data_IF_195664249337
#
_entry.id   IF_195664249337
#
_cell.length_a   1.000
_cell.length_b   1.000
_cell.length_c   1.000
_cell.angle_alpha   90.00
_cell.angle_beta   90.00
_cell.angle_gamma   90.00
#
_symmetry.space_group_name_H-M   'P 1'
#
loop_
_entity.id
_entity.type
_entity.pdbx_description
1 polymer ?
#
# COMPACT_ATOMS: atom_id res chain seq x y z
N UNK A 1 8.06 -46.79 -6.02
CA UNK A 1 8.95 -45.82 -6.48
C UNK A 1 7.84 -44.86 -6.78
N UNK A 2 7.00 -43.78 -5.89
CA UNK A 2 6.00 -43.64 -6.69
C UNK A 2 5.86 -42.17 -7.69
N UNK A 3 6.21 -42.43 -8.63
CA UNK A 3 5.75 -41.00 -9.77
C UNK A 3 5.80 -39.57 -9.55
N UNK A 4 7.21 -39.10 -9.50
CA UNK A 4 7.42 -37.76 -9.36
C UNK A 4 6.57 -36.90 -10.47
N UNK A 5 6.04 -37.55 -11.27
CA UNK A 5 4.95 -36.43 -12.45
C UNK A 5 3.87 -36.78 -11.62
N UNK A 6 3.67 -37.34 -11.06
CA UNK A 6 1.89 -37.00 -10.20
C UNK A 6 1.68 -36.32 -9.42
N UNK A 7 3.04 -36.12 -8.65
CA UNK A 7 3.21 -34.77 -7.66
C UNK A 7 3.30 -33.27 -8.73
N UNK A 8 4.09 -33.22 -9.31
CA UNK A 8 4.14 -32.37 -10.53
C UNK A 8 2.67 -32.01 -11.13
N UNK A 9 2.25 -32.57 -11.33
CA UNK A 9 0.76 -32.18 -11.85
C UNK A 9 -0.59 -31.91 -10.81
N UNK A 10 -0.18 -32.40 -9.99
CA UNK A 10 -0.95 -31.93 -8.76
C UNK A 10 -0.61 -30.85 -8.20
N UNK A 11 0.52 -30.33 -7.61
CA UNK A 11 0.89 -29.68 -7.83
C UNK A 11 0.56 -28.15 -8.23
N UNK A 12 1.23 -28.46 -9.64
CA UNK A 12 0.32 -27.68 -10.87
C UNK A 12 -1.25 -27.18 -11.20
N UNK A 13 -1.82 -27.95 -10.75
CA UNK A 13 -3.56 -28.36 -10.52
C UNK A 13 -3.72 -26.80 -9.48
N UNK A 14 -3.02 -27.74 -8.17
CA UNK A 14 -3.30 -27.08 -7.10
C UNK A 14 -2.98 -25.22 -6.91
N UNK A 15 -1.90 -25.52 -7.82
CA UNK A 15 -1.11 -23.76 -7.92
C UNK A 15 -2.58 -22.87 -8.99
N UNK A 16 -2.95 -23.52 -9.86
CA UNK A 16 -3.68 -23.05 -11.04
C UNK A 16 -4.61 -22.72 -9.81
N UNK A 17 -5.70 -23.54 -9.65
CA UNK A 17 -6.52 -23.60 -8.36
C UNK A 17 -6.97 -22.04 -7.37
N UNK A 18 -5.21 -22.20 -6.75
CA UNK A 18 -4.78 -20.90 -6.00
C UNK A 18 -5.17 -19.53 -6.85
N UNK A 19 -4.39 -19.20 -7.69
CA UNK A 19 -4.53 -18.22 -8.68
C UNK A 19 -5.72 -17.63 -9.08
N UNK A 20 -7.03 -18.63 -9.74
CA UNK A 20 -8.07 -18.53 -9.82
C UNK A 20 -8.78 -18.14 -8.60
N UNK A 21 -8.88 -18.81 -7.44
CA UNK A 21 -9.47 -18.38 -6.57
C UNK A 21 -8.73 -16.85 -5.70
N UNK A 22 -7.53 -16.59 -6.29
CA UNK A 22 -6.83 -14.86 -6.24
C UNK A 22 -7.25 -13.74 -6.78
N UNK A 23 -8.03 -14.44 -8.30
CA UNK A 23 -8.09 -13.45 -8.91
C UNK A 23 -9.95 -13.23 -8.86
N UNK A 24 -10.90 -13.85 -8.23
CA UNK A 24 -12.39 -13.71 -7.85
C UNK A 24 -12.72 -13.19 -6.61
N UNK A 25 -11.53 -12.56 -6.28
CA UNK A 25 -11.52 -12.09 -5.45
C UNK A 25 -10.59 -10.60 -4.62
N UNK A 26 -9.99 -10.22 -5.71
CA UNK A 26 -9.09 -8.85 -6.10
C UNK A 26 -10.06 -7.47 -5.60
N UNK A 27 -9.68 -6.92 -5.10
CA UNK A 27 -10.23 -5.68 -3.93
C UNK A 27 -10.30 -4.44 -4.72
N UNK A 28 -11.52 -3.84 -5.63
CA UNK A 28 -11.49 -2.50 -5.89
C UNK A 28 -10.61 -1.34 -4.73
N UNK A 29 -9.32 -0.40 -4.85
CA UNK A 29 -8.70 0.18 -4.40
C UNK A 29 -10.23 1.52 -3.90
N UNK A 30 -10.45 1.86 -5.67
CA UNK A 30 -11.48 3.01 -5.65
C UNK A 30 -12.90 3.30 -4.76
N UNK A 31 -13.21 1.91 -4.82
CA UNK A 31 -14.80 1.31 -4.39
C UNK A 31 -14.55 1.56 -2.61
N UNK A 32 -13.57 0.97 -2.03
CA UNK A 32 -13.09 1.18 -0.59
C UNK A 32 -13.05 2.91 0.05
N UNK A 33 -12.08 2.98 -1.00
CA UNK A 33 -12.20 4.48 -0.47
C UNK A 33 -12.78 5.99 -1.17
N UNK A 34 -13.64 5.79 -1.84
CA UNK A 34 -15.32 6.25 -2.61
C UNK A 34 -16.04 6.27 -1.14
N UNK A 35 -16.28 5.06 -0.72
CA UNK A 35 -17.04 5.10 0.53
C UNK A 35 -16.69 5.28 2.05
N UNK A 36 -15.92 5.81 2.07
CA UNK A 36 -15.33 6.56 3.23
C UNK A 36 -15.44 8.51 3.22
N UNK A 37 -15.55 8.90 2.19
CA UNK A 37 -16.04 9.82 1.64
C UNK A 37 -14.36 11.37 2.25
N UNK A 38 -13.36 10.58 2.73
CA UNK A 38 -12.47 11.48 3.48
C UNK A 38 -11.69 11.14 2.57
N UNK A 39 -11.38 10.53 1.56
CA UNK A 39 -10.11 10.36 0.63
C UNK A 39 -10.32 10.75 -0.81
N UNK A 40 -11.03 11.95 -0.74
CA UNK A 40 -11.38 12.44 -2.39
C UNK A 40 -9.96 13.21 -3.14
N UNK A 41 -9.19 13.92 -2.57
CA UNK A 41 -7.72 14.35 -2.85
C UNK A 41 -6.92 13.20 -2.87
N UNK A 42 -6.79 11.98 -2.45
CA UNK A 42 -6.33 10.84 -2.59
C UNK A 42 -6.36 10.33 -4.00
N UNK A 43 -7.88 10.05 -3.74
CA UNK A 43 -8.70 9.75 -5.19
C UNK A 43 -8.37 10.36 -6.83
N UNK A 44 -8.30 11.83 -6.02
CA UNK A 44 -8.02 12.69 -7.75
C UNK A 44 -6.45 12.03 -7.97
N UNK A 45 -5.79 12.20 -7.54
CA UNK A 45 -4.14 12.08 -7.34
C UNK A 45 -4.05 10.58 -8.37
N UNK A 46 -4.43 9.36 -7.38
CA UNK A 46 -4.59 8.43 -8.44
C UNK A 46 -4.78 8.08 -9.59
N UNK A 47 -5.65 9.20 -9.95
CA UNK A 47 -6.76 9.06 -10.99
C UNK A 47 -6.04 10.06 -12.02
N UNK A 48 -5.29 10.66 -11.47
CA UNK A 48 -4.28 11.38 -12.56
C UNK A 48 -3.30 11.00 -12.57
N UNK A 49 -2.21 10.51 -11.73
CA UNK A 49 -1.18 9.48 -11.80
C UNK A 49 -2.01 7.99 -12.58
N UNK A 50 -2.99 7.92 -12.92
CA UNK A 50 -3.11 5.94 -13.51
C UNK A 50 -2.62 5.04 -12.68
N UNK A 51 -2.05 5.38 -11.20
CA UNK A 51 -1.90 4.58 -10.37
C UNK A 51 -3.15 3.48 -9.74
N UNK A 52 -4.20 3.43 -10.32
CA UNK A 52 -5.20 2.80 -10.04
C UNK A 52 -4.98 1.35 -10.65
N UNK A 53 -5.11 1.67 -12.03
CA UNK A 53 -4.25 0.44 -12.59
C UNK A 53 -3.12 -0.74 -12.20
N UNK A 54 -2.39 0.24 -12.01
CA UNK A 54 -1.20 -0.58 -11.43
C UNK A 54 -0.94 -1.23 -10.12
N UNK A 55 -2.09 -0.42 -9.23
CA UNK A 55 -2.77 -0.77 -7.75
C UNK A 55 -3.06 -2.49 -8.17
N UNK A 56 -4.22 -2.03 -8.83
CA UNK A 56 -4.89 -3.69 -9.36
C UNK A 56 -3.90 -4.87 -10.01
N UNK A 57 -2.96 -4.01 -11.15
CA UNK A 57 -2.38 -5.12 -11.42
C UNK A 57 -1.40 -5.70 -10.35
N UNK A 58 -0.76 -4.92 -9.87
CA UNK A 58 -0.06 -5.55 -8.57
C UNK A 58 -0.60 -6.36 -7.29
N UNK A 59 -2.06 -6.32 -7.20
CA UNK A 59 -3.06 -7.00 -6.69
C UNK A 59 -3.87 -8.37 -7.27
N UNK A 60 -3.28 -8.28 -8.84
CA UNK A 60 -3.88 -9.49 -9.17
C UNK A 60 -2.21 -10.46 -9.63
N UNK A 61 -1.29 -9.73 -9.57
CA UNK A 61 -0.25 -10.47 -10.08
C UNK A 61 1.38 -10.71 -8.70
N UNK A 62 1.03 -10.16 -7.85
CA UNK A 62 1.86 -9.77 -7.02
C UNK A 62 1.81 -10.78 -6.09
N UNK A 63 1.96 -12.29 -5.85
CA UNK A 63 2.03 -13.36 -4.94
C UNK A 63 2.09 -12.33 -3.30
N UNK A 64 3.23 -12.07 -2.66
CA UNK A 64 3.65 -11.30 -1.58
C UNK A 64 2.43 -10.25 -1.41
N UNK A 65 1.32 -9.42 -2.04
CA UNK A 65 0.38 -9.08 -1.25
C UNK A 65 0.76 -7.15 -0.99
N UNK A 66 0.01 -6.02 -1.35
CA UNK A 66 0.45 -4.77 -1.46
C UNK A 66 -0.50 -4.56 0.21
N UNK A 67 0.61 -3.19 0.84
CA UNK A 67 -0.17 -2.50 1.75
C UNK A 67 0.03 -1.30 1.46
N UNK A 68 -1.25 -0.45 1.45
CA UNK A 68 -1.32 0.71 1.41
C UNK A 68 -1.69 1.83 2.27
N UNK A 69 -1.06 3.14 1.94
CA UNK A 69 -1.12 4.15 3.72
C UNK A 69 -1.96 5.17 2.88
N UNK A 70 -3.00 5.15 2.89
CA UNK A 70 -3.83 6.49 2.63
C UNK A 70 -4.67 7.45 3.67
N UNK A 71 -3.77 8.47 3.17
CA UNK A 71 -3.91 9.71 3.73
C UNK A 71 -5.03 10.75 3.51
N UNK A 72 -6.08 11.29 4.23
CA UNK A 72 -6.91 11.26 4.06
C UNK A 72 -7.21 13.12 3.80
N UNK A 73 -7.65 13.60 3.73
CA UNK A 73 -8.21 14.91 3.00
C UNK A 73 -7.84 15.92 3.90
N UNK A 74 -7.62 16.07 5.27
CA UNK A 74 -6.90 16.30 6.15
C UNK A 74 -5.68 16.00 6.75
N UNK A 75 -5.31 15.09 6.35
CA UNK A 75 -3.57 14.84 6.33
C UNK A 75 -2.87 16.02 5.03
N UNK A 76 -3.75 15.95 3.79
CA UNK A 76 -3.63 17.14 2.29
C UNK A 76 -3.47 18.62 2.88
N UNK A 77 -4.72 18.66 3.80
CA UNK A 77 -5.19 20.13 4.24
C UNK A 77 -3.83 20.73 5.47
N UNK A 78 -2.83 19.63 5.91
CA UNK A 78 -1.57 20.52 7.05
C UNK A 78 -0.32 20.82 5.75
N UNK A 79 -0.42 20.28 4.69
CA UNK A 79 0.40 20.52 3.87
C UNK A 79 0.42 22.48 3.20
N UNK A 80 1.42 23.05 3.28
CA UNK A 80 1.69 24.16 2.82
C UNK A 80 0.62 24.93 1.71
N UNK A 81 -0.11 25.80 1.39
CA UNK A 81 -0.82 26.31 0.50
C UNK A 81 -0.09 25.99 -0.69
N UNK A 82 -0.72 25.16 -2.25
CA UNK A 82 -0.04 25.46 -3.21
C UNK A 82 1.18 24.06 -3.64
N UNK A 83 1.02 23.40 -2.03
CA UNK A 83 2.11 22.01 -2.09
C UNK A 83 1.83 21.13 -3.13
N UNK A 84 0.13 20.94 -3.44
CA UNK A 84 -0.29 20.15 -3.94
C UNK A 84 -0.05 20.18 -5.52
N UNK A 85 -0.69 21.66 -6.15
CA UNK A 85 -0.86 22.61 -6.86
C UNK A 85 0.43 22.57 -7.70
N UNK A 86 1.94 22.62 -7.05
CA UNK A 86 3.26 22.87 -7.28
C UNK A 86 3.49 20.97 -7.90
N UNK A 87 3.03 20.11 -7.25
CA UNK A 87 3.09 18.54 -8.01
C UNK A 87 3.72 18.34 -9.19
N UNK A 88 4.50 18.17 -9.46
CA UNK A 88 4.93 17.54 -11.16
C UNK A 88 3.71 16.22 -10.91
N UNK A 89 3.20 15.77 -12.54
CA UNK A 89 3.02 14.39 -12.32
C UNK A 89 4.26 13.32 -11.82
N UNK A 90 5.33 13.32 -12.18
CA UNK A 90 6.60 12.47 -11.87
C UNK A 90 6.47 12.34 -9.67
N UNK A 91 6.33 14.10 -9.68
CA UNK A 91 6.65 14.05 -8.02
C UNK A 91 5.19 13.34 -7.33
N UNK A 92 4.14 13.73 -8.11
CA UNK A 92 2.94 13.35 -7.22
C UNK A 92 2.86 11.03 -7.47
N UNK A 93 3.18 11.21 -8.48
CA UNK A 93 3.50 9.62 -8.86
C UNK A 93 4.89 8.76 -7.32
N UNK A 94 5.83 9.28 -7.64
CA UNK A 94 6.21 9.39 -6.20
C UNK A 94 6.31 9.33 -4.93
N UNK A 95 5.41 10.33 -4.60
CA UNK A 95 4.99 10.18 -3.23
C UNK A 95 3.85 9.66 -3.46
N UNK A 96 2.89 9.01 -4.23
CA UNK A 96 2.08 7.92 -3.88
C UNK A 96 2.20 6.69 -4.00
N UNK A 97 3.85 6.51 -4.81
CA UNK A 97 4.52 4.74 -4.22
C UNK A 97 5.49 4.48 -3.31
N UNK A 98 5.57 5.71 -2.66
CA UNK A 98 6.07 5.99 -1.36
C UNK A 98 4.90 5.50 -0.10
N UNK A 99 3.71 5.91 -0.15
CA UNK A 99 2.49 5.07 0.49
C UNK A 99 2.39 3.53 0.20
N UNK A 100 2.91 3.37 -0.68
CA UNK A 100 2.77 1.79 -1.08
C UNK A 100 3.91 0.73 -0.83
N UNK A 101 3.83 -0.12 -0.23
CA UNK A 101 4.77 -1.32 0.12
C UNK A 101 4.27 -2.63 -0.63
N UNK A 102 5.52 -2.98 -1.29
CA UNK A 102 5.50 -4.00 -2.14
C UNK A 102 4.76 -5.39 -1.27
N UNK A 103 4.79 -5.48 -0.19
CA UNK A 103 4.65 -6.49 0.89
C UNK A 103 2.73 -6.60 1.56
N UNK A 104 2.39 -7.20 1.71
CA UNK A 104 1.05 -7.57 2.71
C UNK A 104 1.26 -7.21 4.39
N UNK A 105 1.30 -6.38 5.06
CA UNK A 105 1.81 -6.23 6.20
C UNK A 105 0.65 -5.63 7.00
N UNK A 106 0.16 -6.97 7.94
CA UNK A 106 -0.66 -6.41 9.14
C UNK A 106 -0.29 -5.93 10.44
N UNK A 107 -1.00 -5.38 11.31
CA UNK A 107 -0.75 -4.46 12.10
C UNK A 107 0.63 -5.30 13.01
N UNK A 108 -0.28 -6.95 13.27
CA UNK A 108 1.00 -7.31 14.04
C UNK A 108 2.08 -7.94 13.18
N UNK A 109 1.53 -7.50 12.16
CA UNK A 109 3.23 -7.60 11.42
C UNK A 109 4.60 -6.65 11.32
N UNK A 110 3.66 -5.07 11.54
CA UNK A 110 4.38 -4.17 11.08
C UNK A 110 4.91 -4.04 12.74
N UNK A 111 4.23 -4.42 13.77
CA UNK A 111 4.69 -3.98 15.44
C UNK A 111 5.90 -5.19 15.12
N UNK A 112 6.21 -5.98 14.52
CA UNK A 112 7.65 -7.13 14.80
C UNK A 112 8.51 -6.71 13.60
N UNK A 113 8.32 -5.37 12.53
CA UNK A 113 9.49 -5.14 11.67
C UNK A 113 10.28 -4.04 12.29
N UNK A 114 11.39 -4.55 12.60
CA UNK A 114 12.69 -3.80 13.15
C UNK A 114 13.43 -2.91 12.22
N UNK A 115 13.68 -3.31 10.76
CA UNK A 115 14.27 -2.52 9.47
C UNK A 115 13.31 -2.00 8.85
N UNK A 116 14.27 -0.71 8.15
CA UNK A 116 13.27 -0.30 6.99
C UNK A 116 12.75 -1.06 6.51
N UNK A 117 11.55 -1.15 5.98
CA UNK A 117 10.53 -1.10 4.65
C UNK A 117 10.80 -0.39 3.58
N UNK A 118 11.28 -1.53 2.34
CA UNK A 118 11.02 -0.62 0.73
C UNK A 118 9.62 -0.29 0.54
N UNK A 119 9.65 0.79 0.18
CA UNK A 119 8.43 1.07 -0.79
C UNK A 119 8.34 0.79 -2.26
N UNK A 120 7.18 0.88 -2.71
CA UNK A 120 7.16 0.75 -4.42
C UNK A 120 7.85 1.98 -5.20
N UNK A 121 8.24 2.96 -4.09
CA UNK A 121 9.12 4.55 -4.45
C UNK A 121 10.37 3.71 -4.57
N UNK A 122 11.43 4.07 -5.84
CA UNK A 122 12.79 3.66 -5.54
C UNK A 122 13.73 4.46 -4.81
N UNK A 123 14.39 3.36 -4.11
CA UNK A 123 15.45 4.48 -2.95
C UNK A 123 14.74 4.94 -1.67
N UNK A 124 13.38 5.02 -1.74
CA UNK A 124 12.88 5.21 -0.46
C UNK A 124 12.21 3.98 0.17
N UNK A 125 12.85 4.03 1.85
CA UNK A 125 12.03 3.31 2.60
C UNK A 125 11.28 3.65 3.63
N UNK A 126 10.30 2.97 4.21
CA UNK A 126 9.32 3.71 5.77
C UNK A 126 10.01 2.66 7.15
N UNK A 127 10.35 3.75 8.47
CA UNK A 127 10.69 2.96 9.12
C UNK A 127 9.44 2.73 10.06
N UNK A 128 8.78 1.63 10.75
CA UNK A 128 8.30 1.18 11.15
C UNK A 128 8.51 1.58 12.79
N UNK A 129 8.21 2.33 13.67
CA UNK A 129 8.36 2.56 15.11
C UNK A 129 7.35 1.81 16.55
N UNK A 130 7.33 1.77 17.45
CA UNK A 130 6.35 1.46 18.05
C UNK A 130 6.67 2.25 19.67
N UNK A 131 5.18 3.39 19.81
CA UNK A 131 5.28 4.22 20.96
C UNK A 131 3.59 4.44 21.87
N UNK A 132 3.42 3.84 22.97
CA UNK A 132 2.26 3.90 23.48
C UNK A 132 1.46 3.00 22.93
N UNK A 133 2.13 1.50 22.87
CA UNK A 133 1.44 0.52 21.70
C UNK A 133 0.39 1.01 20.51
N UNK A 134 0.29 2.25 20.01
CA UNK A 134 0.61 2.52 18.35
C UNK A 134 1.71 2.36 17.69
N UNK A 135 1.57 2.35 16.20
CA UNK A 135 2.19 1.63 15.49
C UNK A 135 2.59 3.32 14.27
N UNK A 136 3.59 3.52 14.49
CA UNK A 136 3.99 4.73 13.46
C UNK A 136 5.42 4.20 12.52
N UNK A 137 4.67 5.01 11.46
CA UNK A 137 5.65 5.39 9.90
C UNK A 137 6.10 6.23 10.19
N UNK A 138 7.53 6.01 9.24
CA UNK A 138 8.42 7.34 9.31
C UNK A 138 9.01 7.41 7.98
N UNK A 139 8.83 8.49 7.19
CA UNK A 139 9.55 8.64 5.87
C UNK A 139 10.80 9.22 6.19
N UNK A 140 11.35 9.38 7.12
CA UNK A 140 12.61 10.22 7.79
C UNK A 140 11.74 11.57 8.26
N UNK A 141 11.50 12.68 7.04
CA UNK A 141 10.73 14.13 7.25
C UNK A 141 9.64 14.43 8.11
N UNK A 142 8.44 12.78 8.04
CA UNK A 142 7.49 12.53 8.63
C UNK A 142 7.44 11.42 9.16
N UNK A 143 6.73 11.44 10.57
CA UNK A 143 6.10 10.09 10.73
C UNK A 143 5.07 10.58 11.39
N UNK A 144 3.96 9.46 10.99
CA UNK A 144 2.26 9.23 11.75
C UNK A 144 2.23 8.27 12.29
N UNK A 145 1.33 8.58 12.93
CA UNK A 145 0.65 7.43 13.55
C UNK A 145 -0.03 6.78 12.46
N UNK A 146 -0.31 5.46 12.29
CA UNK A 146 -1.03 4.35 11.86
C UNK A 146 -2.09 4.52 12.56
N UNK A 147 -3.53 4.74 12.29
CA UNK A 147 -5.06 4.57 12.67
C UNK A 147 -5.77 3.70 12.45
N UNK A 148 -6.38 3.74 10.95
CA UNK A 148 -7.45 2.59 11.06
C UNK A 148 -7.22 1.63 9.89
N UNK A 149 -7.03 0.47 9.78
CA UNK A 149 -7.06 -0.47 8.51
C UNK A 149 -8.80 -0.05 8.11
N UNK A 150 -8.89 0.43 6.81
CA UNK A 150 -10.04 0.62 5.73
C UNK A 150 -9.84 -1.17 5.55
N UNK A 151 -9.20 -1.86 5.16
CA UNK A 151 -9.09 -3.28 4.43
C UNK A 151 -8.33 -3.88 5.11
N UNK A 152 -8.26 -5.29 5.53
CA UNK A 152 -7.56 -6.06 5.68
C UNK A 152 -7.46 -7.66 5.32
N UNK A 153 -7.05 -7.66 4.02
CA UNK A 153 -7.42 -8.98 3.46
C UNK A 153 -6.19 -9.23 2.23
N UNK A 154 -6.12 -10.11 2.20
CA UNK A 154 -4.82 -10.22 1.16
C UNK A 154 -5.74 -10.93 0.23
N UNK A 155 -5.01 -10.29 -0.89
CA UNK A 155 -3.62 -9.37 -0.96
C UNK A 155 -3.57 -7.65 -0.63
N UNK A 156 -4.44 -7.01 -0.49
CA UNK A 156 -4.60 -5.95 0.05
C UNK A 156 -4.77 -5.55 1.93
N UNK A 157 -3.85 -4.82 1.84
CA UNK A 157 -3.66 -3.70 3.41
C UNK A 157 -4.25 -2.75 3.38
N UNK A 158 -4.82 -2.36 3.94
CA UNK A 158 -5.08 -0.40 3.69
C UNK A 158 -5.53 0.40 4.67
N UNK A 159 -3.81 0.90 4.83
CA UNK A 159 -4.20 1.48 6.27
C UNK A 159 -4.29 3.29 6.09
N UNK A 160 -5.16 3.36 7.04
CA UNK A 160 -5.00 5.16 7.53
C UNK A 160 -4.14 6.04 8.07
N UNK A 161 -3.78 6.96 7.58
CA UNK A 161 -2.31 7.54 7.94
C UNK A 161 -3.08 9.09 8.18
N UNK A 162 -2.61 10.08 9.15
CA UNK A 162 -2.51 11.33 9.83
C UNK A 162 -2.30 12.26 8.87
N UNK A 163 -1.22 12.15 8.36
CA UNK A 163 0.06 13.32 7.60
C UNK A 163 0.11 12.18 6.24
N UNK A 164 0.54 13.33 5.74
CA UNK A 164 0.80 12.71 4.08
C UNK A 164 2.61 12.19 3.81
N UNK A 165 3.12 11.12 3.91
CA UNK A 165 4.41 10.71 3.91
C UNK A 165 5.32 11.39 2.42
N UNK A 166 6.20 12.28 2.86
CA UNK A 166 7.14 13.20 1.72
C UNK A 166 8.25 12.39 2.08
N UNK A 167 8.92 12.18 0.39
CA UNK A 167 9.61 11.57 0.23
C UNK A 167 10.97 12.18 0.38
N UNK A 168 11.88 11.38 1.16
CA UNK A 168 13.24 12.56 1.99
C UNK A 168 14.60 12.68 0.55
N UNK A 169 13.93 13.69 0.05
CA UNK A 169 15.20 14.14 -0.84
C UNK A 169 16.44 14.66 -0.29
N UNK A 170 17.97 14.02 -0.03
CA UNK A 170 19.08 14.00 0.53
C UNK A 170 19.67 14.66 -0.98
#
# INVERSE_FOLDING_TARGET
MASSRIYALLALLLLAEAAALHAKTTPNLVSILTRRKKYGTLLKLLKTTNLVTAVEDQLKNNPDGITLFAPTDAAFGKLPPGALANLTLAQATYILQLHALPEFYSFGNLRKVKKPIETFAEGSSLKVTLSRKKVFISSGPVTTPLKKSLYKKFPLSLFTIGDVLIPNVK
#
